data_IF_379667253970
#
_entry.id   IF_379667253970
#
_cell.length_a   1.000
_cell.length_b   1.000
_cell.length_c   1.000
_cell.angle_alpha   90.00
_cell.angle_beta   90.00
_cell.angle_gamma   90.00
#
_symmetry.space_group_name_H-M   'P 1'
#
loop_
_entity.id
_entity.type
_entity.pdbx_description
1 polymer ?
#
# COMPACT_ATOMS: atom_id res chain seq x y z
N UNK A 1 -2.03 -26.45 -2.28
CA UNK A 1 -1.82 -25.66 -1.18
C UNK A 1 -2.21 -23.78 -2.36
N UNK A 2 -3.25 -23.22 -1.71
CA UNK A 2 -3.69 -21.61 -1.98
C UNK A 2 -1.96 -21.27 -2.07
N UNK A 3 -2.39 -20.02 -2.81
CA UNK A 3 -1.31 -19.18 -2.84
C UNK A 3 -2.00 -17.90 -2.10
N UNK A 4 -1.72 -17.51 -1.49
CA UNK A 4 -1.68 -15.79 -1.11
C UNK A 4 -1.13 -14.55 -1.35
N UNK A 5 -2.35 -13.87 -1.52
CA UNK A 5 -1.95 -12.37 -2.53
C UNK A 5 -1.89 -11.35 -1.15
N UNK A 6 -0.92 -10.68 -1.06
CA UNK A 6 -1.16 -9.86 0.30
C UNK A 6 -0.89 -8.16 -1.09
N UNK A 7 -1.62 -7.72 -0.94
CA UNK A 7 -2.00 -6.15 -1.52
C UNK A 7 -1.64 -5.28 -0.12
N UNK A 8 -1.33 -4.51 -0.36
CA UNK A 8 -1.03 -2.88 0.24
C UNK A 8 -0.75 -1.93 -0.40
N UNK A 9 -1.17 -0.84 0.01
CA UNK A 9 -0.98 0.42 -0.86
C UNK A 9 -0.71 1.44 -0.31
N UNK A 10 -0.57 2.88 -0.64
CA UNK A 10 0.36 4.03 -0.46
C UNK A 10 1.10 4.74 -1.07
N UNK A 11 0.96 6.05 -0.30
CA UNK A 11 1.73 6.88 -1.29
C UNK A 11 3.33 6.90 -0.84
N UNK A 12 3.35 6.47 -0.15
CA UNK A 12 5.69 6.55 0.00
C UNK A 12 6.09 7.57 -0.04
N UNK A 13 5.21 8.92 0.50
CA UNK A 13 6.26 9.92 -0.05
C UNK A 13 6.60 10.93 1.34
N UNK A 14 7.41 10.70 1.89
CA UNK A 14 8.68 9.88 1.51
C UNK A 14 8.38 8.14 1.91
N UNK A 15 8.36 7.52 1.72
CA UNK A 15 9.15 5.95 2.44
C UNK A 15 9.81 6.03 4.03
N UNK A 16 8.88 5.39 4.51
CA UNK A 16 10.40 5.96 5.78
C UNK A 16 9.94 4.26 6.76
N UNK A 17 10.56 3.82 8.00
CA UNK A 17 10.58 2.59 9.01
C UNK A 17 9.33 1.97 8.45
N UNK A 18 8.10 3.09 9.09
CA UNK A 18 6.96 2.16 9.14
C UNK A 18 6.45 1.62 8.33
N UNK A 19 6.83 2.31 7.15
CA UNK A 19 6.41 1.52 5.95
C UNK A 19 7.00 0.31 5.78
N UNK A 20 8.48 -0.29 5.84
CA UNK A 20 9.27 -1.04 5.88
C UNK A 20 8.62 -2.34 7.30
N UNK A 21 8.38 -2.23 7.84
CA UNK A 21 7.67 -2.73 9.23
C UNK A 21 6.53 -3.35 8.80
N UNK A 22 5.93 -2.53 8.53
CA UNK A 22 4.44 -3.12 7.68
C UNK A 22 4.65 -4.28 7.01
N UNK A 23 5.61 -4.30 5.69
CA UNK A 23 6.06 -5.00 4.49
C UNK A 23 6.44 -6.50 5.43
N UNK A 24 7.60 -6.17 6.04
CA UNK A 24 8.43 -7.36 7.31
C UNK A 24 7.40 -8.24 8.33
N UNK A 25 6.04 -7.15 8.56
CA UNK A 25 5.19 -8.00 9.37
C UNK A 25 4.33 -8.86 8.29
N UNK A 26 4.19 -8.73 7.60
CA UNK A 26 3.23 -9.00 6.68
C UNK A 26 3.86 -10.20 6.24
N UNK A 27 5.39 -10.15 5.58
CA UNK A 27 6.06 -11.59 5.22
C UNK A 27 6.61 -12.40 6.59
N UNK A 28 6.44 -12.04 7.79
CA UNK A 28 6.63 -12.58 8.78
C UNK A 28 5.06 -13.93 8.87
N UNK A 29 4.18 -13.02 8.67
CA UNK A 29 2.37 -13.98 9.04
C UNK A 29 2.46 -14.31 7.96
N UNK A 30 2.81 -14.00 6.41
CA UNK A 30 2.35 -15.22 5.03
C UNK A 30 3.76 -15.10 4.55
N UNK A 31 4.77 -16.53 5.15
CA UNK A 31 6.22 -15.88 4.52
C UNK A 31 6.17 -16.41 2.73
N UNK A 32 5.24 -17.16 2.83
CA UNK A 32 5.58 -17.50 1.18
C UNK A 32 4.25 -17.01 0.01
N UNK A 33 3.91 -15.85 0.85
CA UNK A 33 2.98 -14.66 0.07
C UNK A 33 3.73 -14.21 -1.29
N UNK A 34 2.82 -13.42 -1.67
CA UNK A 34 3.33 -12.62 -3.07
C UNK A 34 3.23 -11.41 -2.57
N UNK A 35 3.72 -10.52 -1.94
CA UNK A 35 3.55 -9.39 -1.72
C UNK A 35 3.32 -8.13 -3.05
N UNK A 36 2.04 -7.62 -3.47
CA UNK A 36 1.94 -6.57 -4.05
C UNK A 36 1.83 -5.35 -3.56
N UNK A 37 2.78 -4.09 -3.85
CA UNK A 37 2.51 -2.99 -3.10
C UNK A 37 1.79 -2.16 -4.40
N UNK A 38 1.03 -1.39 -4.18
CA UNK A 38 0.52 -0.38 -4.74
C UNK A 38 0.99 1.08 -4.45
N UNK A 39 1.27 2.09 -5.51
CA UNK A 39 1.90 3.21 -5.33
C UNK A 39 0.78 3.85 -5.73
N UNK A 40 0.69 4.94 -4.73
CA UNK A 40 -0.35 6.14 -5.11
C UNK A 40 0.54 7.03 -6.55
N UNK A 41 0.08 7.51 -7.54
CA UNK A 41 0.81 8.06 -8.67
C UNK A 41 0.87 9.66 -8.17
N UNK A 42 1.76 10.45 -8.96
CA UNK A 42 2.00 11.83 -8.93
C UNK A 42 0.59 12.62 -8.63
N UNK A 43 -0.20 12.35 -9.89
CA UNK A 43 -1.11 12.96 -9.90
C UNK A 43 -2.09 12.86 -8.23
N UNK A 44 -2.51 11.92 -8.03
CA UNK A 44 -2.74 11.29 -6.62
C UNK A 44 -2.54 12.31 -5.27
N UNK A 45 -0.79 12.44 -5.26
CA UNK A 45 -0.01 12.84 -4.42
C UNK A 45 -0.46 14.60 -4.78
N UNK A 46 -0.71 14.82 -5.27
CA UNK A 46 -1.18 16.61 -5.73
C UNK A 46 -2.96 16.65 -5.31
N UNK A 47 -3.41 15.59 -5.42
CA UNK A 47 -5.22 15.56 -5.14
C UNK A 47 -5.01 15.87 -3.18
N UNK A 48 -4.10 15.29 -2.97
CA UNK A 48 -4.16 15.17 -1.32
C UNK A 48 -3.15 16.96 -0.82
N UNK A 49 -3.21 17.80 -2.30
CA UNK A 49 -2.59 19.07 -1.72
C UNK A 49 -0.83 18.89 -1.38
N UNK A 50 -0.29 17.85 -1.74
CA UNK A 50 0.74 17.44 -1.44
C UNK A 50 2.19 17.58 -2.97
N UNK A 51 2.67 17.55 -2.65
CA UNK A 51 3.71 17.11 -3.85
C UNK A 51 4.56 15.77 -3.40
N UNK A 52 5.10 15.41 -4.42
CA UNK A 52 5.89 14.21 -4.87
C UNK A 52 7.72 14.61 -4.82
N UNK A 53 7.77 14.11 -2.99
CA UNK A 53 9.13 14.59 -3.16
C UNK A 53 10.01 13.87 -4.05
N UNK A 54 9.82 12.45 -4.28
CA UNK A 54 10.41 11.49 -5.26
C UNK A 54 9.11 11.33 -6.09
N UNK A 55 9.40 11.38 -7.15
CA UNK A 55 8.29 10.97 -8.41
C UNK A 55 8.00 9.86 -8.40
N UNK A 56 7.18 9.22 -8.88
CA UNK A 56 6.05 7.95 -9.02
C UNK A 56 7.05 7.10 -9.05
N UNK A 57 8.00 7.39 -10.26
CA UNK A 57 9.54 6.02 -10.62
C UNK A 57 9.95 5.96 -9.80
N UNK A 58 10.35 7.12 -9.29
CA UNK A 58 11.64 6.96 -7.72
C UNK A 58 10.90 6.33 -6.87
N UNK A 59 9.72 6.36 -6.66
CA UNK A 59 9.02 5.96 -5.04
C UNK A 59 9.04 4.06 -5.85
N UNK A 60 8.31 3.95 -6.99
CA UNK A 60 8.34 2.47 -7.51
C UNK A 60 9.57 1.80 -7.85
N UNK A 61 10.50 2.66 -7.60
CA UNK A 61 12.25 2.05 -8.14
C UNK A 61 13.02 1.34 -6.43
N UNK A 62 12.53 1.89 -5.55
CA UNK A 62 12.99 2.38 -4.01
C UNK A 62 11.99 0.86 -3.66
N UNK A 63 10.82 1.10 -3.81
CA UNK A 63 9.47 -0.32 -3.05
C UNK A 63 10.19 -1.77 -4.07
N UNK A 64 10.64 -1.76 -5.21
CA UNK A 64 10.77 -2.79 -6.20
C UNK A 64 12.57 -3.47 -5.22
N UNK A 65 12.94 -2.33 -4.80
CA UNK A 65 14.36 -2.72 -4.16
C UNK A 65 14.25 -3.03 -2.52
N UNK A 66 13.08 -3.38 -1.80
CA UNK A 66 12.69 -3.71 -0.57
C UNK A 66 12.50 -5.08 -0.52
N UNK A 67 13.31 -5.56 0.61
CA UNK A 67 13.06 -7.27 0.96
C UNK A 67 11.75 -7.44 1.50
N UNK A 68 11.43 -8.27 0.51
CA UNK A 68 10.11 -8.71 0.68
C UNK A 68 8.86 -8.24 0.02
N UNK A 69 9.20 -7.20 -1.14
CA UNK A 69 8.67 -6.94 -1.87
C UNK A 69 8.71 -8.00 -3.44
N UNK A 70 7.72 -8.54 -3.79
CA UNK A 70 7.58 -9.23 -5.01
C UNK A 70 6.95 -8.49 -6.57
N UNK A 71 6.13 -7.76 -6.40
CA UNK A 71 5.53 -6.39 -7.32
C UNK A 71 5.02 -5.65 -6.58
N UNK A 72 5.55 -4.54 -7.82
CA UNK A 72 5.00 -2.86 -7.34
C UNK A 72 4.15 -2.15 -8.15
N UNK A 73 3.02 -2.25 -7.52
CA UNK A 73 1.98 -1.02 -9.78
C UNK A 73 2.68 0.01 -9.05
N UNK A 74 2.06 0.39 -10.10
CA UNK A 74 1.94 2.03 -10.39
C UNK A 74 0.54 2.21 -10.14
N UNK A 75 -0.70 3.19 -9.70
CA UNK A 75 -1.47 2.94 -9.61
C UNK A 75 -1.80 3.79 -10.68
N UNK A 76 -3.15 3.47 -11.52
CA UNK A 76 -4.08 3.81 -12.79
C UNK A 76 -5.37 4.65 -12.55
N UNK A 77 -5.24 5.13 -10.75
CA UNK A 77 -6.24 5.56 -10.55
C UNK A 77 -6.39 6.98 -10.46
N UNK A 78 -7.18 7.90 -11.00
CA UNK A 78 -7.26 9.63 -11.30
C UNK A 78 -7.82 9.85 -10.34
N UNK A 79 -8.67 9.40 -9.57
CA UNK A 79 -9.07 10.31 -8.08
C UNK A 79 -8.55 9.41 -7.07
N UNK A 80 -8.30 9.44 -5.36
CA UNK A 80 -8.15 9.77 -3.91
C UNK A 80 -7.89 8.01 -3.98
N UNK A 81 -8.87 6.85 -4.65
CA UNK A 81 -8.93 5.39 -4.46
C UNK A 81 -7.80 4.65 -5.10
N UNK A 82 -7.62 3.57 -5.03
CA UNK A 82 -6.50 2.53 -5.61
C UNK A 82 -7.93 1.73 -6.39
N UNK A 83 -9.17 1.81 -6.59
CA UNK A 83 -9.94 0.77 -7.04
C UNK A 83 -10.03 0.36 -8.33
N UNK A 84 -9.59 1.00 -8.99
CA UNK A 84 -9.40 0.72 -10.42
C UNK A 84 -7.97 -0.16 -10.74
N UNK A 85 -7.00 0.27 -9.57
CA UNK A 85 -5.69 -0.53 -9.95
C UNK A 85 -6.00 -2.30 -8.98
N UNK A 86 -7.04 -1.94 -7.94
CA UNK A 86 -7.04 -3.49 -7.29
C UNK A 86 -7.85 -3.90 -7.97
N UNK A 87 -8.80 -3.87 -8.57
CA UNK A 87 -9.87 -4.41 -9.87
C UNK A 87 -9.08 -5.10 -11.11
N UNK A 88 -7.81 -4.32 -11.60
CA UNK A 88 -7.16 -4.58 -12.39
C UNK A 88 -6.33 -5.79 -12.30
N UNK A 89 -5.57 -5.47 -10.82
CA UNK A 89 -5.06 -6.61 -10.38
C UNK A 89 -5.59 -8.09 -10.14
N UNK A 90 -6.57 -8.01 -9.26
CA UNK A 90 -7.52 -8.99 -9.05
C UNK A 90 -8.28 -10.17 -10.19
N UNK A 91 -8.49 -8.98 -11.55
CA UNK A 91 -9.21 -9.41 -12.51
C UNK A 91 -7.91 -10.37 -13.02
N UNK A 92 -6.40 -9.57 -12.73
CA UNK A 92 -5.44 -10.30 -13.97
C UNK A 92 -5.03 -11.62 -13.38
N UNK A 93 -4.98 -11.52 -12.15
CA UNK A 93 -4.65 -12.72 -11.58
C UNK A 93 -5.42 -13.96 -11.28
N UNK A 94 -6.56 -13.59 -11.59
CA UNK A 94 -7.64 -14.49 -11.33
C UNK A 94 -7.80 -15.38 -12.75
N UNK A 95 -7.64 -14.60 -13.79
CA UNK A 95 -7.34 -15.05 -14.89
C UNK A 95 -6.34 -15.98 -15.10
N UNK A 96 -5.21 -15.42 -15.09
CA UNK A 96 -3.59 -15.90 -15.12
C UNK A 96 -3.36 -17.09 -14.10
N UNK A 97 -3.28 -16.66 -13.14
CA UNK A 97 -3.10 -17.78 -12.12
C UNK A 97 -4.48 -18.92 -11.67
N UNK A 98 -5.16 -18.82 -12.53
CA UNK A 98 -6.62 -19.83 -11.85
C UNK A 98 -7.10 -19.49 -10.22
N UNK A 99 -8.10 -18.73 -10.52
CA UNK A 99 -8.59 -18.19 -8.91
C UNK A 99 -9.44 -19.10 -7.93
N UNK A 100 -9.24 -20.03 -8.15
CA UNK A 100 -9.20 -21.48 -6.65
C UNK A 100 -7.80 -21.18 -5.82
N UNK A 101 -7.08 -21.46 -6.46
CA UNK A 101 -5.76 -21.09 -5.97
C UNK A 101 -5.34 -19.83 -5.14
N UNK A 102 -5.81 -19.61 -5.28
CA UNK A 102 -5.43 -17.48 -5.40
C UNK A 102 -6.36 -17.43 -4.21
N UNK A 103 -5.37 -16.89 -2.86
CA UNK A 103 -6.22 -16.37 -1.47
C UNK A 103 -5.74 -15.28 -1.22
N UNK A 104 -6.71 -13.86 -1.75
CA UNK A 104 -6.44 -12.34 -1.77
C UNK A 104 -6.82 -11.73 -0.52
N UNK A 105 -5.63 -11.02 -0.09
CA UNK A 105 -5.33 -9.93 1.54
C UNK A 105 -5.41 -8.38 1.27
N UNK A 106 -5.82 -7.86 1.47
CA UNK A 106 -5.90 -6.55 1.17
C UNK A 106 -5.75 -6.08 2.67
N UNK A 107 -4.31 -5.86 3.27
CA UNK A 107 -3.60 -5.28 4.01
C UNK A 107 -3.06 -3.92 4.59
N UNK A 108 -3.92 -3.32 5.54
CA UNK A 108 -4.34 -2.08 5.88
C UNK A 108 -3.21 -1.63 6.88
N UNK A 109 -2.18 -0.88 7.27
CA UNK A 109 -1.15 -0.72 8.26
C UNK A 109 -1.45 0.52 9.14
N UNK A 110 -0.71 0.38 10.43
CA UNK A 110 -1.05 1.67 10.72
C UNK A 110 -1.91 1.65 11.70
N UNK A 111 -3.08 2.97 12.04
CA UNK A 111 -3.85 2.99 13.04
C UNK A 111 -5.60 2.13 12.45
N UNK A 112 -5.26 1.32 11.23
CA UNK A 112 -6.77 1.47 10.38
C UNK A 112 -7.25 -0.04 11.59
N UNK A 113 -8.61 -0.22 11.64
CA UNK A 113 -8.35 -1.26 12.10
C UNK A 113 -10.09 -1.50 11.47
N UNK A 114 -11.35 -2.79 12.06
CA UNK A 114 -12.70 -3.04 11.41
C UNK A 114 -13.35 -1.76 11.98
N UNK A 115 -12.97 -0.87 12.59
CA UNK A 115 -14.21 0.17 12.82
C UNK A 115 -13.89 1.31 12.48
N UNK A 116 -12.47 1.35 11.69
CA UNK A 116 -12.40 2.46 10.63
C UNK A 116 -13.54 3.02 9.43
N UNK A 117 -13.89 3.75 9.50
CA UNK A 117 -14.70 4.09 8.33
C UNK A 117 -14.73 3.44 6.80
N UNK A 118 -15.61 2.57 6.38
CA UNK A 118 -15.92 1.92 5.16
C UNK A 118 -15.15 2.68 3.80
N UNK A 119 -14.26 2.76 3.14
CA UNK A 119 -13.84 3.46 2.27
C UNK A 119 -14.06 2.34 0.77
N UNK A 120 -14.13 2.91 -0.65
CA UNK A 120 -13.97 2.13 -1.71
C UNK A 120 -13.34 1.16 -1.72
N UNK A 121 -12.19 0.91 -1.81
CA UNK A 121 -11.11 -0.22 -1.57
C UNK A 121 -11.88 -1.50 -0.17
N UNK A 122 -12.76 -0.71 0.32
CA UNK A 122 -12.91 -2.20 1.42
C UNK A 122 -14.08 -2.54 1.32
N UNK A 123 -14.99 -1.63 0.52
CA UNK A 123 -16.13 -2.13 -0.62
C UNK A 123 -15.78 -3.24 -1.71
N UNK A 124 -15.04 -2.55 -2.41
CA UNK A 124 -14.48 -3.89 -3.52
C UNK A 124 -13.93 -4.92 -2.70
N UNK A 125 -13.33 -5.05 -1.73
CA UNK A 125 -12.77 -6.39 -0.58
C UNK A 125 -14.27 -7.19 -0.43
N UNK A 126 -14.84 -6.37 0.34
CA UNK A 126 -16.09 -7.64 0.65
C UNK A 126 -16.52 -7.78 -0.64
N UNK A 127 -16.79 -7.12 -1.39
CA UNK A 127 -18.22 -7.59 -2.76
C UNK A 127 -17.24 -8.82 -3.29
N UNK A 128 -15.76 -8.87 -3.51
CA UNK A 128 -15.47 -9.78 -4.01
C UNK A 128 -14.85 -11.01 -3.23
N UNK A 129 -15.04 -11.05 -1.86
CA UNK A 129 -14.28 -11.69 -0.86
C UNK A 129 -12.85 -11.74 -0.88
N UNK A 130 -12.44 -10.39 -0.49
CA UNK A 130 -11.14 -10.44 -0.41
C UNK A 130 -10.83 -9.99 1.02
N UNK A 131 -10.20 -10.75 1.86
CA UNK A 131 -9.94 -10.26 3.12
C UNK A 131 -9.33 -9.36 3.49
N UNK A 132 -9.83 -8.93 4.51
CA UNK A 132 -9.15 -7.25 5.05
C UNK A 132 -8.11 -7.91 6.50
N UNK A 133 -6.91 -7.91 6.38
CA UNK A 133 -6.18 -7.57 7.80
C UNK A 133 -5.45 -6.27 7.73
N UNK A 134 -5.76 -5.87 9.21
CA UNK A 134 -5.78 -4.42 9.82
C UNK A 134 -4.92 -4.91 10.93
N UNK A 135 -3.80 -4.15 11.44
CA UNK A 135 -2.52 -4.06 12.34
C UNK A 135 -1.70 -3.98 11.73
N UNK A 136 -1.10 -3.73 11.10
CA UNK A 136 0.50 -3.76 10.45
C UNK A 136 1.17 -2.67 10.71
N UNK A 137 2.45 -3.36 11.19
CA UNK A 137 3.15 -2.32 11.44
C UNK A 137 2.95 -1.43 12.98
N UNK A 138 3.74 -1.85 14.17
CA UNK A 138 3.34 -1.40 15.68
C UNK A 138 3.82 0.56 15.70
N UNK A 139 4.88 0.82 14.57
CA UNK A 139 5.66 1.70 14.26
C UNK A 139 5.11 3.03 14.48
N UNK A 140 4.55 3.74 15.62
CA UNK A 140 3.94 5.11 15.27
C UNK A 140 4.92 6.37 15.37
N UNK A 141 6.33 5.96 15.45
CA UNK A 141 7.24 6.56 15.51
C UNK A 141 7.65 7.25 14.25
N UNK A 142 7.21 7.20 13.36
CA UNK A 142 7.36 7.99 11.31
C UNK A 142 6.27 8.30 11.18
N UNK A 143 6.20 9.22 9.93
CA UNK A 143 5.04 8.82 9.28
C UNK A 143 5.46 10.53 8.42
N UNK A 144 4.94 10.27 6.52
CA UNK A 144 5.36 10.96 6.16
C UNK A 144 5.21 12.44 6.64
N UNK A 145 4.03 12.83 6.75
CA UNK A 145 3.36 14.22 7.43
C UNK A 145 4.47 14.61 8.46
N UNK A 146 4.98 13.83 9.30
CA UNK A 146 5.72 13.99 10.83
C UNK A 146 7.02 14.18 10.48
N UNK A 147 7.50 13.50 8.92
CA UNK A 147 8.87 14.00 8.29
C UNK A 147 9.01 15.47 7.86
N UNK A 148 7.54 15.61 7.21
CA UNK A 148 7.30 16.97 6.28
C UNK A 148 7.23 18.28 7.18
N UNK A 149 6.41 17.99 8.28
CA UNK A 149 6.38 19.06 9.37
C UNK A 149 7.81 19.09 9.60
N UNK A 150 8.97 18.50 10.24
CA UNK A 150 9.94 18.13 10.95
C UNK A 150 10.81 19.04 9.96
N UNK A 151 10.62 19.10 9.03
CA UNK A 151 11.70 19.64 7.77
C UNK A 151 11.46 21.44 7.80
N UNK A 152 9.89 21.55 7.94
CA UNK A 152 9.37 22.97 7.42
C UNK A 152 9.97 23.34 8.94
N UNK A 153 9.69 23.06 10.24
CA UNK A 153 9.98 23.68 11.34
C UNK A 153 11.44 24.17 11.32
N UNK A 154 12.32 22.95 10.84
CA UNK A 154 13.80 23.05 10.46
C UNK A 154 13.98 24.63 9.76
N UNK A 155 13.50 24.72 8.33
CA UNK A 155 13.42 25.70 7.75
C UNK A 155 13.26 27.43 8.06
N UNK A 156 11.86 26.96 8.65
CA UNK A 156 11.72 28.53 9.12
C UNK A 156 12.49 29.02 10.38
N UNK A 157 12.96 28.00 11.36
CA UNK A 157 13.83 28.29 11.99
C UNK A 157 14.85 28.91 11.69
N UNK A 158 15.49 29.00 10.71
CA UNK A 158 16.24 29.69 10.07
C UNK A 158 16.81 30.92 9.53
#
# INVERSE_FOLDING_TARGET
SQMNVCIVSGYFNPIHPGHISMIQDIKIEYPDCELVVIVNNDHQVKLKKSIPFLDESARCYILNHIKGVDKVVLSIDLDSTIVRTLENIYTKINVDIWPEKCHFLFCNGGDRDSTSTVTPEVEFCIKNNIKLKYGWGDNKTYSSSGLINKACDYILAK
#
